data_IF_484857550280
#
_entry.id   IF_484857550280
#
_cell.length_a   1.000
_cell.length_b   1.000
_cell.length_c   1.000
_cell.angle_alpha   90.00
_cell.angle_beta   90.00
_cell.angle_gamma   90.00
#
_symmetry.space_group_name_H-M   'P 1'
#
loop_
_entity.id
_entity.type
_entity.pdbx_description
1 polymer ?
#
# COMPACT_ATOMS: atom_id res chain seq x y z
N UNK A 1 -2.22 -7.39 -2.88
CA UNK A 1 -1.84 -5.83 -1.87
C UNK A 1 -1.58 -6.72 -0.39
N UNK A 2 -2.75 -6.53 0.52
CA UNK A 2 -2.59 -7.21 1.96
C UNK A 2 -1.68 -8.15 2.43
N UNK A 3 -2.22 -9.13 1.55
CA UNK A 3 -1.18 -10.27 1.84
C UNK A 3 0.34 -10.05 1.19
N UNK A 4 0.75 -9.22 0.42
CA UNK A 4 1.88 -9.09 0.22
C UNK A 4 2.69 -8.31 2.00
N UNK A 5 1.70 -7.09 1.79
CA UNK A 5 2.27 -6.39 3.45
C UNK A 5 2.21 -7.56 4.39
N UNK A 6 1.39 -8.51 4.80
CA UNK A 6 1.73 -9.48 5.74
C UNK A 6 2.50 -10.40 5.68
N UNK A 7 3.09 -10.95 4.23
CA UNK A 7 3.37 -11.62 4.11
C UNK A 7 5.46 -11.02 4.77
N UNK A 8 5.67 -9.39 4.13
CA UNK A 8 6.54 -9.14 4.46
C UNK A 8 6.87 -8.53 6.15
N UNK A 9 6.00 -8.94 6.93
CA UNK A 9 5.63 -8.98 8.95
C UNK A 9 5.36 -6.96 8.89
N UNK A 10 4.89 -6.34 7.38
CA UNK A 10 4.38 -5.09 8.15
C UNK A 10 2.93 -5.17 8.56
N UNK A 11 2.75 -4.57 10.07
CA UNK A 11 1.21 -4.01 10.35
C UNK A 11 0.46 -3.30 9.70
N UNK A 12 -0.85 -3.49 9.70
CA UNK A 12 -1.40 -2.82 9.30
C UNK A 12 -2.50 -2.21 10.15
N UNK A 13 -2.51 -0.41 10.61
CA UNK A 13 -2.56 -0.12 11.77
C UNK A 13 -4.08 0.26 10.74
N UNK A 14 -3.82 1.13 9.32
CA UNK A 14 -5.35 1.76 8.64
C UNK A 14 -5.77 1.37 7.17
N UNK A 15 -6.66 1.17 7.04
CA UNK A 15 -7.21 0.85 5.64
C UNK A 15 -7.93 2.02 5.00
N UNK A 16 -8.25 2.87 4.07
CA UNK A 16 -8.77 3.80 3.10
C UNK A 16 -8.76 3.38 2.35
N UNK A 17 -10.25 3.40 2.05
CA UNK A 17 -10.71 2.98 0.35
C UNK A 17 -11.36 4.40 -0.58
N UNK A 18 -10.86 4.87 -1.36
CA UNK A 18 -11.86 5.57 -2.67
C UNK A 18 -12.35 4.89 -3.65
N UNK A 19 -13.07 5.25 -3.58
CA UNK A 19 -13.92 4.75 -5.02
C UNK A 19 -14.68 5.59 -5.60
N UNK A 20 -14.54 7.13 -5.11
CA UNK A 20 -15.65 7.92 -5.52
C UNK A 20 -14.75 9.40 -6.09
N UNK A 21 -13.39 9.09 -5.58
CA UNK A 21 -12.10 10.61 -6.47
C UNK A 21 -12.51 10.73 -7.86
N UNK A 22 -13.25 11.82 -7.96
CA UNK A 22 -13.26 12.70 -9.14
C UNK A 22 -12.17 11.97 -10.07
N UNK A 23 -11.31 11.43 -10.06
CA UNK A 23 -9.80 11.64 -10.49
C UNK A 23 -9.74 10.23 -10.90
N UNK A 24 -10.03 9.66 -10.34
CA UNK A 24 -10.14 7.39 -10.49
C UNK A 24 -11.20 7.14 -11.31
N UNK A 25 -10.54 6.45 -12.75
CA UNK A 25 -11.30 6.22 -13.47
C UNK A 25 -12.79 5.17 -13.03
N UNK A 26 -13.80 4.97 -13.50
CA UNK A 26 -15.08 4.13 -12.56
C UNK A 26 -14.93 2.91 -12.07
N UNK A 27 -13.64 2.33 -12.75
CA UNK A 27 -13.39 0.63 -12.39
C UNK A 27 -12.20 1.08 -11.34
N UNK A 28 -11.62 1.99 -11.32
CA UNK A 28 -10.03 1.94 -9.95
C UNK A 28 -10.79 2.01 -8.57
N UNK A 29 -9.95 1.62 -8.07
CA UNK A 29 -10.34 2.36 -6.64
C UNK A 29 -9.01 2.40 -6.26
N UNK A 30 -8.70 3.49 -5.14
CA UNK A 30 -7.46 4.22 -4.79
C UNK A 30 -7.49 3.09 -3.56
N UNK A 31 -6.40 2.60 -2.33
CA UNK A 31 -6.44 2.52 -1.31
C UNK A 31 -5.04 2.81 -0.77
N UNK A 32 -5.39 3.54 0.73
CA UNK A 32 -4.67 4.23 1.19
C UNK A 32 -4.34 3.76 2.07
N UNK A 33 -3.02 3.09 3.13
CA UNK A 33 -2.26 2.45 4.08
C UNK A 33 -1.37 2.91 4.96
N UNK A 34 -1.94 2.52 6.33
CA UNK A 34 -0.81 3.50 6.76
C UNK A 34 -0.36 2.07 7.95
N UNK A 35 1.17 1.85 7.58
CA UNK A 35 1.30 0.52 8.06
C UNK A 35 2.74 0.81 8.94
N UNK A 36 3.12 -0.29 10.16
CA UNK A 36 4.45 0.23 11.00
C UNK A 36 5.07 -0.90 10.23
N UNK A 37 6.51 -0.68 10.29
CA UNK A 37 7.39 -0.94 9.54
C UNK A 37 8.59 -1.11 10.80
N UNK A 38 9.64 -2.04 10.71
CA UNK A 38 10.98 -1.98 12.03
C UNK A 38 11.75 -1.01 11.74
N UNK A 39 11.49 -0.17 10.70
CA UNK A 39 12.70 0.60 10.46
C UNK A 39 12.53 1.07 8.46
N UNK A 40 13.18 2.14 8.80
CA UNK A 40 13.34 2.60 7.42
C UNK A 40 13.68 1.39 5.96
N UNK A 41 14.99 0.78 6.34
CA UNK A 41 15.29 -0.25 5.60
C UNK A 41 14.00 -1.62 5.20
N UNK A 42 12.62 -1.66 6.28
CA UNK A 42 11.77 -2.88 6.23
C UNK A 42 10.55 -1.73 5.07
N UNK A 43 10.67 -0.43 5.56
CA UNK A 43 9.68 0.25 4.66
C UNK A 43 10.00 0.02 3.09
N UNK A 44 11.47 0.85 3.29
CA UNK A 44 11.63 0.43 1.45
C UNK A 44 11.25 -0.95 0.71
N UNK A 45 11.80 -1.95 1.59
CA UNK A 45 11.29 -3.18 0.99
C UNK A 45 9.84 -3.62 1.18
N UNK A 46 8.94 -3.03 1.82
CA UNK A 46 7.26 -3.12 1.51
C UNK A 46 7.05 -2.94 0.15
N UNK A 47 7.37 -1.51 -0.21
CA UNK A 47 7.21 -0.59 -1.09
C UNK A 47 8.10 -0.89 -2.53
N UNK A 48 9.13 -1.54 -2.04
CA UNK A 48 9.48 -2.06 -3.30
C UNK A 48 8.67 -3.62 -3.52
N UNK A 49 8.40 -4.46 -2.81
CA UNK A 49 7.95 -5.61 -3.59
C UNK A 49 6.67 -5.38 -3.66
N UNK A 50 5.69 -4.21 -3.56
CA UNK A 50 4.17 -3.65 -3.76
C UNK A 50 4.60 -3.25 -5.06
N UNK A 51 5.17 -2.59 -5.08
CA UNK A 51 5.95 -1.98 -7.07
C UNK A 51 6.26 -2.92 -8.15
N UNK A 52 7.07 -4.24 -7.37
CA UNK A 52 7.52 -5.13 -8.44
C UNK A 52 6.03 -6.48 -8.18
N UNK A 53 5.11 -5.93 -7.84
CA UNK A 53 3.77 -7.03 -7.60
C UNK A 53 2.91 -6.04 -8.38
N UNK A 54 3.11 -4.84 -9.19
CA UNK A 54 2.18 -4.32 -10.10
C UNK A 54 1.57 -3.30 -9.46
N UNK A 55 1.73 -2.76 -8.03
CA UNK A 55 0.93 -2.22 -7.45
C UNK A 55 1.69 -0.39 -7.83
N UNK A 56 0.93 0.55 -8.11
CA UNK A 56 1.99 2.06 -8.03
C UNK A 56 1.36 2.60 -6.50
N UNK A 57 2.78 2.58 -6.02
CA UNK A 57 2.84 3.11 -4.14
C UNK A 57 3.47 4.32 -4.39
N UNK A 58 2.73 5.27 -3.70
CA UNK A 58 3.38 6.84 -3.47
C UNK A 58 3.70 6.61 -1.71
N UNK A 59 4.51 7.00 -1.12
CA UNK A 59 5.16 7.49 0.22
C UNK A 59 4.68 8.83 0.06
N UNK A 60 4.14 9.12 1.25
CA UNK A 60 3.94 10.61 1.54
C UNK A 60 4.53 10.77 3.17
#
# INVERSE_FOLDING_TARGET
>A
MLRIVSEMQANVLHIYHDRSGRDLPATSTRVELEVETRGSDHSDAVVERLNQAGYQVRVT
#
